data_IF_701851026159
#
_entry.id   IF_701851026159
#
_cell.length_a   1.000
_cell.length_b   1.000
_cell.length_c   1.000
_cell.angle_alpha   90.00
_cell.angle_beta   90.00
_cell.angle_gamma   90.00
#
_symmetry.space_group_name_H-M   'P 1'
#
loop_
_entity.id
_entity.type
_entity.pdbx_description
1 polymer ?
#
# COMPACT_ATOMS: atom_id res chain seq x y z
N UNK A 1 15.76 4.42 3.48
CA UNK A 1 15.48 3.66 4.38
C UNK A 1 13.95 3.10 3.89
N UNK A 2 12.98 4.47 3.92
CA UNK A 2 11.72 3.83 3.23
C UNK A 2 11.46 3.43 1.69
N UNK A 3 12.56 3.94 0.95
CA UNK A 3 12.37 3.12 -0.40
C UNK A 3 12.81 1.88 -0.18
N UNK A 4 13.61 1.47 0.31
CA UNK A 4 14.27 -0.24 0.75
C UNK A 4 12.91 -0.89 0.84
N UNK A 5 12.21 -0.46 2.35
CA UNK A 5 10.99 -1.05 2.68
C UNK A 5 10.13 -1.59 1.83
N UNK A 6 9.76 -0.31 0.41
CA UNK A 6 8.68 -0.07 -0.06
C UNK A 6 9.34 -1.24 -1.72
N UNK A 7 10.47 -1.43 -1.70
CA UNK A 7 10.83 -2.16 -2.44
C UNK A 7 11.29 -3.51 -2.40
N UNK A 8 11.41 -3.67 -1.10
CA UNK A 8 11.46 -4.88 -0.12
C UNK A 8 10.22 -5.63 -0.01
N UNK A 9 9.69 -5.26 1.35
CA UNK A 9 8.30 -5.57 2.26
C UNK A 9 6.92 -5.48 1.19
N UNK A 10 6.79 -3.92 0.37
CA UNK A 10 5.99 -3.39 -0.33
C UNK A 10 6.23 -3.94 -1.73
N UNK A 11 6.89 -4.91 -1.96
CA UNK A 11 7.10 -6.38 -3.27
C UNK A 11 7.25 -7.45 -2.23
N UNK A 12 6.02 -7.82 -2.13
CA UNK A 12 6.38 -9.74 -0.91
C UNK A 12 7.23 -9.55 -0.99
N UNK A 13 8.41 -9.34 -0.34
CA UNK A 13 9.33 -9.83 -0.13
C UNK A 13 9.87 -9.63 1.95
N UNK A 14 10.33 -10.37 2.28
CA UNK A 14 11.34 -9.89 3.56
C UNK A 14 12.50 -8.82 3.48
N UNK A 15 12.18 -8.34 4.44
CA UNK A 15 13.00 -6.84 4.48
C UNK A 15 14.29 -7.51 5.89
N UNK A 16 15.05 -8.25 5.68
CA UNK A 16 16.80 -8.02 6.66
C UNK A 16 17.35 -7.25 6.84
N UNK A 17 17.53 -6.63 7.98
CA UNK A 17 18.32 -5.46 7.96
C UNK A 17 19.70 -5.73 8.84
N UNK A 18 20.47 -5.70 8.35
CA UNK A 18 21.74 -6.20 8.89
C UNK A 18 22.35 -4.29 10.22
N UNK A 19 22.46 -4.76 11.35
CA UNK A 19 22.78 -3.64 12.45
C UNK A 19 23.93 -4.58 12.96
N UNK A 20 24.87 -3.02 12.85
CA UNK A 20 26.43 -3.67 13.21
C UNK A 20 26.64 -2.74 14.58
N UNK A 21 27.44 -3.34 15.55
CA UNK A 21 27.85 -3.03 16.97
C UNK A 21 29.03 -2.22 16.33
N UNK A 22 29.67 -0.90 17.27
CA UNK A 22 30.66 -0.32 16.92
C UNK A 22 31.93 -1.08 18.24
N UNK A 23 32.56 -0.86 18.48
CA UNK A 23 33.69 -1.14 19.12
C UNK A 23 33.84 -0.93 20.56
N UNK A 24 32.78 -0.45 20.81
CA UNK A 24 31.82 -0.19 22.28
C UNK A 24 31.18 -1.55 22.66
N UNK A 25 30.72 -2.32 21.38
CA UNK A 25 29.80 -3.06 21.88
C UNK A 25 28.30 -2.85 21.55
N UNK A 26 27.94 -1.56 21.20
CA UNK A 26 27.10 -1.09 20.89
C UNK A 26 26.37 -0.10 19.40
N UNK A 27 24.89 0.04 19.34
CA UNK A 27 24.58 0.25 18.15
C UNK A 27 25.09 1.68 18.02
N UNK A 28 25.71 2.61 16.73
CA UNK A 28 26.27 4.05 17.19
C UNK A 28 24.49 5.14 17.21
N UNK A 29 25.22 5.95 18.00
CA UNK A 29 23.17 6.75 18.10
C UNK A 29 22.49 7.41 16.81
N UNK A 30 23.37 7.71 15.83
CA UNK A 30 23.02 7.86 14.76
C UNK A 30 22.49 6.98 13.68
N UNK A 31 23.11 5.83 13.98
CA UNK A 31 22.55 4.66 13.24
C UNK A 31 21.28 4.10 13.92
N UNK A 32 20.75 4.04 15.21
CA UNK A 32 20.01 3.71 16.30
C UNK A 32 18.73 5.05 15.75
N UNK A 33 18.75 6.04 15.43
CA UNK A 33 17.69 7.01 14.96
C UNK A 33 17.21 7.09 13.78
N UNK A 34 17.98 6.61 13.21
CA UNK A 34 17.38 6.02 11.47
C UNK A 34 17.02 5.16 11.27
N UNK A 35 17.06 3.65 12.60
CA UNK A 35 16.02 2.86 12.23
C UNK A 35 15.02 3.54 13.03
N UNK A 36 15.34 3.70 14.24
CA UNK A 36 14.02 4.67 14.76
C UNK A 36 12.78 5.61 13.50
N UNK A 37 13.34 6.20 13.11
CA UNK A 37 12.83 6.95 11.62
C UNK A 37 11.86 6.33 11.08
N UNK A 38 12.62 5.11 10.18
CA UNK A 38 12.02 4.02 9.76
C UNK A 38 10.47 3.57 10.30
N UNK A 39 10.96 3.29 11.88
CA UNK A 39 10.21 2.69 12.45
C UNK A 39 8.47 3.61 13.11
N UNK A 40 9.07 4.53 13.22
CA UNK A 40 8.16 5.48 13.19
C UNK A 40 7.27 6.44 12.04
N UNK A 41 7.96 6.26 10.69
CA UNK A 41 7.80 6.35 9.71
C UNK A 41 6.20 5.03 9.12
N UNK A 42 6.60 3.91 9.29
CA UNK A 42 6.01 2.81 8.92
C UNK A 42 4.84 2.62 9.93
N UNK A 43 4.99 3.03 11.23
CA UNK A 43 4.31 3.14 12.36
C UNK A 43 2.88 4.42 11.75
N UNK A 44 3.42 5.61 11.46
CA UNK A 44 2.28 6.66 11.58
C UNK A 44 1.85 6.10 9.83
N UNK A 45 2.69 5.76 8.64
CA UNK A 45 2.21 5.80 7.51
C UNK A 45 0.96 4.45 7.27
N UNK A 46 1.06 3.05 8.43
CA UNK A 46 0.67 2.26 8.15
C UNK A 46 0.17 1.23 9.15
N UNK A 47 0.11 2.14 10.46
CA UNK A 47 -0.21 1.63 11.13
C UNK A 47 -2.13 1.44 11.38
N UNK A 48 -2.59 2.62 10.79
CA UNK A 48 -3.87 3.04 10.52
C UNK A 48 -4.13 3.50 9.05
N UNK A 49 -4.71 2.66 8.69
CA UNK A 49 -5.60 2.93 6.91
C UNK A 49 -6.02 4.38 7.47
N UNK A 50 -6.14 4.55 6.23
CA UNK A 50 -7.22 5.85 5.93
C UNK A 50 -9.02 5.41 6.07
N UNK A 51 -10.06 5.99 6.21
CA UNK A 51 -11.80 5.83 6.39
C UNK A 51 -11.43 4.25 6.91
N UNK A 52 -11.31 4.06 7.94
CA UNK A 52 -11.53 2.73 8.60
C UNK A 52 -13.25 2.06 8.89
N UNK A 53 -14.08 2.89 8.66
CA UNK A 53 -15.24 2.53 8.15
C UNK A 53 -15.66 2.59 6.63
N UNK A 54 -14.69 3.06 6.09
CA UNK A 54 -15.14 2.77 4.50
C UNK A 54 -15.95 1.21 3.78
N UNK A 55 -16.80 1.28 3.44
CA UNK A 55 -17.75 0.18 2.61
C UNK A 55 -16.75 -0.87 2.13
N UNK A 56 -15.99 -2.04 2.61
CA UNK A 56 -15.02 -2.88 1.93
C UNK A 56 -15.93 -4.00 1.08
N UNK A 57 -16.14 -4.20 -0.54
CA UNK A 57 -16.74 -5.13 -0.86
C UNK A 57 -16.15 -6.49 -1.88
N UNK A 58 -16.17 -7.32 -1.21
CA UNK A 58 -15.99 -8.60 -2.63
C UNK A 58 -16.16 -9.04 -3.29
N UNK A 59 -16.26 -9.11 -4.71
CA UNK A 59 -17.13 -9.48 -5.98
C UNK A 59 -16.87 -10.78 -6.13
N UNK A 60 -17.70 -11.22 -6.59
CA UNK A 60 -17.12 -13.36 -7.26
C UNK A 60 -16.55 -12.86 -8.34
N UNK A 61 -16.20 -12.46 -9.30
CA UNK A 61 -15.15 -12.14 -10.34
C UNK A 61 -13.55 -11.45 -9.70
N UNK A 62 -13.43 -11.84 -8.48
CA UNK A 62 -12.12 -11.52 -7.92
C UNK A 62 -12.05 -9.62 -7.49
N UNK A 63 -12.65 -9.25 -8.13
CA UNK A 63 -12.67 -7.60 -7.80
C UNK A 63 -12.60 -7.17 -6.45
N UNK A 64 -11.99 -6.72 -5.92
CA UNK A 64 -12.11 -5.58 -4.91
C UNK A 64 -12.47 -4.36 -4.52
N UNK A 65 -13.51 -4.00 -4.00
CA UNK A 65 -13.89 -2.58 -3.84
C UNK A 65 -13.44 -1.86 -2.34
N UNK A 66 -13.05 -0.85 -2.39
CA UNK A 66 -13.45 0.38 -1.20
C UNK A 66 -14.38 1.73 -1.88
N UNK A 67 -15.62 2.13 -0.74
CA UNK A 67 -16.30 3.02 -0.93
C UNK A 67 -16.37 4.06 0.51
N UNK A 68 -16.23 4.83 0.03
CA UNK A 68 -16.33 6.05 0.76
C UNK A 68 -17.05 6.81 1.15
N UNK A 69 -17.93 7.35 2.58
CA UNK A 69 -18.90 8.03 2.65
C UNK A 69 -18.79 9.47 2.14
N UNK A 70 -17.72 10.08 2.75
CA UNK A 70 -17.07 11.57 1.97
C UNK A 70 -15.92 10.96 1.03
N UNK A 71 -15.49 12.80 -0.14
CA UNK A 71 -14.30 12.32 -0.95
C UNK A 71 -13.03 12.36 0.16
N UNK A 72 -12.05 11.52 -0.12
CA UNK A 72 -11.10 11.03 0.30
C UNK A 72 -9.95 11.07 0.20
N UNK A 73 -9.11 11.47 0.98
CA UNK A 73 -7.41 12.47 0.41
C UNK A 73 -6.63 10.29 0.59
N UNK A 74 -5.79 9.62 -0.50
CA UNK A 74 -5.26 8.84 -0.30
C UNK A 74 -4.14 8.66 -1.59
N UNK A 75 -2.51 8.57 -1.14
CA UNK A 75 -1.38 8.72 -2.08
C UNK A 75 -1.39 7.13 -2.39
N UNK A 76 -1.64 6.12 -1.76
CA UNK A 76 -0.76 4.61 -1.57
C UNK A 76 -2.08 3.82 -1.20
N UNK A 77 -2.23 2.52 -1.85
CA UNK A 77 -2.50 1.16 -1.39
C UNK A 77 -2.17 0.52 -1.42
N UNK A 78 -2.14 -0.68 -0.08
CA UNK A 78 -1.39 -2.07 0.64
C UNK A 78 -2.63 -3.04 0.27
N UNK A 79 -2.29 -4.48 -0.44
CA UNK A 79 -2.63 -4.45 -0.87
C UNK A 79 -2.12 -6.18 -0.49
N UNK A 80 -2.99 -7.45 -0.02
CA UNK A 80 -2.69 -8.35 0.34
C UNK A 80 -3.49 -9.48 0.12
N UNK A 81 -2.84 -10.77 -0.48
CA UNK A 81 -3.69 -12.13 -1.01
C UNK A 81 -3.29 -12.77 0.58
N UNK A 82 -4.15 -13.99 0.72
CA UNK A 82 -4.17 -14.82 1.60
C UNK A 82 -3.52 -16.31 1.01
N UNK A 83 -2.18 -15.87 1.40
CA UNK A 83 -1.66 -16.73 0.10
C UNK A 83 -1.51 -18.62 0.62
N UNK A 84 -2.61 -19.03 1.97
CA UNK A 84 -2.70 -20.38 2.42
C UNK A 84 -2.12 -21.48 1.42
N UNK A 85 -3.31 -20.88 0.37
CA UNK A 85 -3.60 -22.06 -0.97
C UNK A 85 -2.72 -21.33 -1.68
N UNK A 86 -1.72 -20.88 -1.98
CA UNK A 86 -1.02 -20.17 -3.06
C UNK A 86 -0.94 -19.17 -3.42
N UNK A 87 -0.16 -18.16 -4.37
CA UNK A 87 -0.23 -16.79 -4.71
C UNK A 87 -0.95 -17.23 -6.30
N UNK A 88 -1.96 -16.34 -6.29
CA UNK A 88 -2.80 -16.65 -7.53
C UNK A 88 -3.14 -15.81 -8.46
N UNK A 89 -2.86 -14.13 -8.14
CA UNK A 89 -3.30 -13.36 -8.94
C UNK A 89 -1.82 -12.90 -9.40
N UNK A 90 -1.49 -12.65 -10.95
CA UNK A 90 -1.22 -12.64 -11.91
C UNK A 90 -1.03 -11.18 -12.81
N UNK A 91 -1.59 -10.58 -12.90
CA UNK A 91 -1.55 -8.92 -12.83
C UNK A 91 -3.18 -8.36 -11.89
N UNK A 92 -2.76 -6.55 -11.75
CA UNK A 92 -4.02 -6.31 -11.21
C UNK A 92 -4.18 -4.74 -11.95
N UNK A 93 -4.71 -3.96 -12.17
CA UNK A 93 -5.26 -2.81 -12.00
C UNK A 93 -5.86 -2.32 -10.81
N UNK A 94 -5.44 -0.89 -10.28
CA UNK A 94 -6.03 -0.18 -9.07
C UNK A 94 -6.13 0.98 -10.11
N UNK A 95 -8.22 1.12 -10.61
CA UNK A 95 -8.62 2.52 -10.44
C UNK A 95 -9.20 3.23 -9.55
N UNK A 96 -9.37 4.19 -9.49
CA UNK A 96 -10.32 4.99 -8.63
C UNK A 96 -11.22 6.02 -8.89
N UNK A 97 -12.10 6.50 -8.40
CA UNK A 97 -13.08 7.56 -9.03
C UNK A 97 -13.02 8.77 -8.70
N UNK A 98 -12.10 9.96 -9.60
CA UNK A 98 -11.70 10.84 -8.91
C UNK A 98 -12.32 11.71 -8.13
N UNK A 99 -12.22 13.07 -7.67
CA UNK A 99 -13.53 14.08 -7.42
C UNK A 99 -13.12 15.25 -7.71
N UNK A 100 -11.95 15.67 -8.51
CA UNK A 100 -11.41 16.61 -9.04
C UNK A 100 -10.13 16.59 -9.97
N UNK A 101 -10.34 18.00 -10.56
CA UNK A 101 -9.30 17.60 -11.66
C UNK A 101 -10.25 17.28 -13.12
N UNK A 102 -9.51 17.11 -14.49
CA UNK A 102 -9.92 16.28 -15.73
C UNK A 102 -10.86 15.13 -15.60
N UNK A 103 -10.21 14.41 -15.04
CA UNK A 103 -10.94 13.00 -14.53
C UNK A 103 -11.99 12.93 -13.35
N UNK A 104 -12.56 14.23 -12.99
CA UNK A 104 -13.48 13.93 -12.00
C UNK A 104 -15.14 13.32 -12.66
N UNK A 105 -15.24 12.22 -11.56
CA UNK A 105 -16.51 11.11 -11.80
C UNK A 105 -15.91 10.33 -12.42
N UNK A 106 -15.04 10.18 -13.32
CA UNK A 106 -14.50 9.42 -13.92
C UNK A 106 -13.72 7.79 -13.32
N UNK A 107 -13.43 6.74 -13.75
CA UNK A 107 -12.35 6.17 -12.98
C UNK A 107 -11.14 5.99 -13.70
N UNK A 108 -10.07 6.43 -12.90
CA UNK A 108 -9.08 6.70 -13.37
C UNK A 108 -7.93 5.32 -13.01
N UNK A 109 -7.18 4.94 -14.06
CA UNK A 109 -6.15 4.25 -13.31
C UNK A 109 -5.37 4.84 -12.70
N UNK A 110 -5.08 4.27 -11.39
CA UNK A 110 -3.81 4.68 -10.29
C UNK A 110 -2.71 4.09 -10.02
N UNK A 111 -2.57 2.97 -10.33
CA UNK A 111 -1.48 1.68 -10.05
C UNK A 111 -1.63 0.57 -10.69
N UNK A 112 -0.76 -0.14 -11.52
CA UNK A 112 -1.33 -1.49 -11.98
C UNK A 112 0.21 -2.44 -12.01
N UNK A 113 0.18 -3.35 -11.68
CA UNK A 113 0.90 -4.45 -11.43
C UNK A 113 1.23 -5.84 -11.81
N UNK A 114 1.98 -7.02 -11.36
CA UNK A 114 1.62 -8.31 -11.84
C UNK A 114 1.40 -9.09 -11.10
N UNK A 115 2.31 -9.35 -9.48
CA UNK A 115 2.10 -10.07 -8.45
C UNK A 115 1.62 -9.03 -6.87
N UNK A 116 0.93 -9.81 -6.43
CA UNK A 116 0.51 -8.94 -4.57
C UNK A 116 1.01 -9.81 -4.00
N UNK A 117 1.00 -10.99 -3.64
CA UNK A 117 1.50 -12.06 -2.91
C UNK A 117 1.36 -11.97 -1.23
N UNK A 118 1.85 -11.45 -0.12
CA UNK A 118 1.49 -10.93 0.82
C UNK A 118 1.69 -9.88 1.23
N UNK A 119 2.58 -9.10 0.69
CA UNK A 119 2.43 -7.47 0.92
C UNK A 119 2.81 -6.69 -0.58
N UNK A 120 1.94 -5.65 -0.96
CA UNK A 120 2.50 -5.07 -2.12
C UNK A 120 1.71 -3.41 -1.65
N UNK A 121 2.89 -2.62 -1.75
CA UNK A 121 2.62 -1.23 -1.43
C UNK A 121 2.49 -0.60 -3.08
N UNK A 122 1.71 -0.45 -3.33
CA UNK A 122 1.89 0.75 -4.39
C UNK A 122 1.67 2.49 -3.96
N UNK A 123 2.57 2.92 -4.63
CA UNK A 123 2.37 4.71 -4.06
C UNK A 123 1.62 5.10 -5.67
N UNK A 124 1.40 5.86 -5.39
CA UNK A 124 0.13 6.38 -6.76
C UNK A 124 1.06 7.74 -7.57
N UNK A 125 1.89 7.42 -8.39
CA UNK A 125 2.30 8.78 -8.92
C UNK A 125 2.06 10.15 -9.21
N UNK A 126 0.77 10.19 -9.40
CA UNK A 126 -0.29 11.50 -9.34
C UNK A 126 -0.14 12.56 -8.01
N UNK A 127 0.41 10.89 -6.46
CA UNK A 127 0.43 11.67 -5.42
C UNK A 127 -0.74 11.49 -4.86
N UNK A 128 -0.93 12.21 -4.03
CA UNK A 128 -2.16 12.78 -3.07
C UNK A 128 -3.38 12.78 -4.46
N UNK A 129 -4.27 11.85 -4.14
CA UNK A 129 -5.96 12.02 -5.03
C UNK A 129 -7.22 11.81 -4.03
N UNK A 130 -7.90 12.45 -4.08
CA UNK A 130 -9.42 12.52 -3.32
C UNK A 130 -10.01 12.28 -4.33
N UNK A 131 -10.71 10.91 -4.02
CA UNK A 131 -11.99 9.61 -4.90
C UNK A 131 -12.92 9.37 -3.56
N UNK A 132 -13.91 8.39 -4.46
CA UNK A 132 -15.08 8.70 -3.23
C UNK A 132 -15.01 6.55 -3.93
N UNK A 133 -14.13 6.39 -4.35
CA UNK A 133 -14.11 4.79 -4.33
C UNK A 133 -13.01 4.45 -5.41
N UNK A 134 -12.60 3.34 -5.05
CA UNK A 134 -11.27 2.76 -5.37
C UNK A 134 -12.09 0.90 -5.53
N UNK A 135 -11.18 0.29 -6.97
CA UNK A 135 -11.23 -0.54 -7.37
C UNK A 135 -10.26 -1.15 -8.06
N UNK A 136 -10.04 -2.98 -7.59
CA UNK A 136 -9.18 -3.59 -7.54
C UNK A 136 -9.40 -4.82 -8.99
N UNK A 137 -8.66 -4.51 -9.91
CA UNK A 137 -9.78 -5.45 -10.74
C UNK A 137 -8.12 -6.49 -11.19
N UNK A 138 -7.72 -7.72 -10.68
CA UNK A 138 -6.85 -8.93 -10.74
C UNK A 138 -7.55 -9.52 -11.79
N UNK A 139 -6.26 -9.86 -12.72
CA UNK A 139 -5.97 -11.40 -13.24
C UNK A 139 -5.35 -12.72 -12.71
N UNK A 140 -5.86 -13.86 -12.90
CA UNK A 140 -5.79 -14.95 -11.72
C UNK A 140 -5.54 -16.53 -12.54
N UNK A 141 -4.79 -17.59 -11.67
CA UNK A 141 -5.47 -18.72 -12.52
C UNK A 141 -6.23 -19.34 -11.71
N UNK A 142 -6.50 -18.90 -10.29
CA UNK A 142 -7.21 -19.52 -9.37
C UNK A 142 -7.98 -18.10 -8.33
N UNK A 143 -9.45 -18.51 -7.98
CA UNK A 143 -10.17 -17.88 -7.13
C UNK A 143 -9.33 -16.83 -5.94
N UNK A 144 -8.97 -15.71 -6.10
CA UNK A 144 -8.12 -14.88 -5.21
C UNK A 144 -8.68 -14.36 -3.95
N UNK A 145 -8.13 -14.90 -2.87
CA UNK A 145 -9.01 -15.13 -1.62
C UNK A 145 -7.70 -13.08 -1.19
N UNK A 146 -8.51 -12.27 -0.83
CA UNK A 146 -8.26 -10.32 -0.17
C UNK A 146 -8.07 -11.35 1.36
N UNK A 147 -6.56 -10.83 1.20
CA UNK A 147 -6.47 -10.90 2.92
C UNK A 147 -7.12 -10.10 3.66
N UNK A 148 -6.09 -8.71 3.17
CA UNK A 148 -6.69 -7.20 3.51
C UNK A 148 -5.91 -6.60 2.16
N UNK A 149 -7.23 -5.25 2.09
CA UNK A 149 -6.70 -3.95 1.36
C UNK A 149 -6.73 -2.71 1.82
N UNK A 150 -6.12 -2.01 1.93
CA UNK A 150 -6.19 -0.93 2.71
C UNK A 150 -6.01 0.41 1.75
N UNK A 151 -6.48 1.33 2.15
CA UNK A 151 -5.82 2.74 1.57
C UNK A 151 -4.95 3.69 2.63
N UNK A 152 -3.88 4.39 2.39
CA UNK A 152 -3.01 5.18 3.42
C UNK A 152 -2.65 6.48 2.82
N UNK A 153 -2.48 7.51 3.36
CA UNK A 153 -1.98 9.14 3.14
C UNK A 153 -0.86 8.70 4.12
N UNK A 154 0.38 9.10 3.81
CA UNK A 154 1.79 9.07 4.27
C UNK A 154 2.25 10.44 4.04
N UNK A 155 3.01 10.72 4.95
CA UNK A 155 4.15 12.56 4.70
C UNK A 155 4.84 11.56 3.96
N UNK A 156 5.05 12.80 2.57
CA UNK A 156 6.52 12.45 1.84
C UNK A 156 7.68 12.84 2.76
N UNK A 157 8.23 12.21 3.38
CA UNK A 157 9.91 12.34 3.50
C UNK A 157 10.52 13.51 2.62
N UNK A 158 10.82 14.56 3.31
CA UNK A 158 11.34 16.32 2.52
C UNK A 158 10.32 17.01 2.12
N UNK A 159 8.92 16.96 2.56
CA UNK A 159 8.32 18.22 2.51
C UNK A 159 8.04 18.63 3.78
N UNK A 160 9.10 19.81 3.94
CA UNK A 160 8.97 20.89 4.81
C UNK A 160 9.81 22.25 3.68
#
# INVERSE_FOLDING_TARGET
>A
MVDVYHNSVGRNCVLELDVTPDQRGLIPDDHAALYKQLGDFINSCYGKPVATEAKHTKHDNGTYSITFESPTSIDRIVLMEDQRDGQVIRSYQVQAKIVSGVDAGNWSLVSKGTSIGHKKIDIFEKGVINVTEVMISPTFVDTPKWRSVSVHRCDRPGSK
#
